data_IF_893287230042
#
_entry.id   IF_893287230042
#
_cell.length_a   1.000
_cell.length_b   1.000
_cell.length_c   1.000
_cell.angle_alpha   90.00
_cell.angle_beta   90.00
_cell.angle_gamma   90.00
#
_symmetry.space_group_name_H-M   'P 1'
#
loop_
_entity.id
_entity.type
_entity.pdbx_description
1 polymer ?
#
# COMPACT_ATOMS: atom_id res chain seq x y z
N UNK A 1 13.12 0.53 -40.20
CA UNK A 1 14.16 0.27 -39.21
C UNK A 1 13.67 0.26 -37.74
N UNK A 2 13.15 -0.66 -37.28
CA UNK A 2 12.78 0.01 -35.26
C UNK A 2 13.75 0.88 -34.93
N UNK A 3 13.46 2.06 -34.17
CA UNK A 3 13.98 2.71 -33.45
C UNK A 3 13.57 1.58 -31.84
N UNK A 4 14.54 0.77 -31.59
CA UNK A 4 14.28 0.10 -30.34
C UNK A 4 14.85 1.13 -29.40
N UNK A 5 13.80 1.46 -29.17
CA UNK A 5 13.20 2.51 -27.54
C UNK A 5 14.51 2.25 -26.54
N UNK A 6 15.96 2.15 -26.70
CA UNK A 6 16.76 1.82 -25.68
C UNK A 6 16.91 2.81 -24.99
N UNK A 7 15.84 2.07 -23.71
CA UNK A 7 15.57 2.70 -22.65
C UNK A 7 17.62 2.98 -22.02
N UNK A 8 18.21 3.63 -22.45
CA UNK A 8 19.32 4.37 -21.95
C UNK A 8 18.62 5.80 -21.57
N UNK A 9 18.18 5.56 -20.38
CA UNK A 9 18.22 7.01 -19.39
C UNK A 9 19.64 7.01 -19.25
N UNK A 10 20.35 7.97 -19.21
CA UNK A 10 21.59 8.34 -19.21
C UNK A 10 21.30 8.47 -17.44
N UNK A 11 21.74 7.43 -16.70
CA UNK A 11 21.59 7.09 -15.56
C UNK A 11 22.68 7.59 -14.70
N UNK A 12 22.59 8.63 -14.19
CA UNK A 12 23.85 9.14 -13.60
C UNK A 12 25.17 8.59 -12.58
N UNK A 13 26.15 7.77 -13.18
CA UNK A 13 27.13 7.10 -12.16
C UNK A 13 27.46 7.67 -10.68
N UNK A 14 27.27 8.87 -10.83
CA UNK A 14 27.10 9.61 -9.23
C UNK A 14 25.53 10.09 -8.65
N UNK A 15 25.07 10.07 -7.82
CA UNK A 15 23.93 10.68 -7.24
C UNK A 15 24.37 11.39 -6.17
N UNK A 16 24.45 12.57 -6.41
CA UNK A 16 24.51 14.03 -5.14
C UNK A 16 23.33 13.50 -4.06
N UNK A 17 24.36 14.07 -2.23
CA UNK A 17 22.95 13.96 -1.68
C UNK A 17 21.97 14.90 -2.05
N UNK A 18 22.75 16.03 -3.16
CA UNK A 18 21.75 17.73 -2.66
C UNK A 18 20.49 16.78 -3.97
N UNK A 19 20.68 15.77 -4.21
CA UNK A 19 19.70 15.35 -5.22
C UNK A 19 17.92 14.73 -4.48
N UNK A 20 18.17 14.40 -3.24
CA UNK A 20 17.36 14.03 -2.46
C UNK A 20 17.09 14.85 -1.17
N UNK A 21 17.21 15.75 -1.48
CA UNK A 21 16.81 16.69 -0.63
C UNK A 21 15.15 17.37 -0.84
N UNK A 22 14.34 16.28 -0.29
CA UNK A 22 12.98 16.30 -0.33
C UNK A 22 12.07 17.43 0.40
N UNK A 23 12.95 17.43 1.65
CA UNK A 23 12.19 18.04 3.00
C UNK A 23 12.29 19.83 2.41
N UNK A 24 13.03 20.09 1.28
CA UNK A 24 13.48 21.55 0.78
C UNK A 24 12.86 21.85 -0.27
N UNK A 25 11.78 21.32 -0.59
CA UNK A 25 10.67 21.07 -2.01
C UNK A 25 9.70 21.67 -1.30
N UNK A 26 8.82 22.65 -2.10
CA UNK A 26 7.92 23.40 -2.21
C UNK A 26 6.88 23.46 -2.87
N UNK A 27 5.29 23.72 -2.80
CA UNK A 27 4.12 23.77 -3.80
C UNK A 27 4.77 25.29 -4.43
N UNK A 28 4.32 25.79 -5.70
CA UNK A 28 4.84 27.56 -5.80
C UNK A 28 3.49 28.58 -4.79
N UNK A 29 2.50 27.70 -4.76
CA UNK A 29 1.59 28.97 -4.36
C UNK A 29 0.69 28.43 -2.64
N UNK A 30 1.47 28.44 -1.88
CA UNK A 30 1.03 26.96 -0.89
C UNK A 30 -0.33 28.25 0.16
N UNK A 31 -1.11 28.53 -0.40
CA UNK A 31 -2.18 29.93 0.10
C UNK A 31 -3.46 29.20 0.84
N UNK A 32 -4.20 27.82 -0.47
CA UNK A 32 -5.41 26.89 0.21
C UNK A 32 -6.36 27.66 0.65
N UNK A 33 -6.32 28.79 -0.16
CA UNK A 33 -7.98 29.61 -0.20
C UNK A 33 -8.91 28.66 -0.58
N UNK A 34 -8.69 27.97 -1.31
CA UNK A 34 -9.60 27.39 -2.68
C UNK A 34 -9.37 25.62 -2.90
N UNK A 35 -10.24 24.78 -2.73
CA UNK A 35 -9.91 23.56 -3.35
C UNK A 35 -9.35 23.17 -4.14
N UNK A 36 -9.52 24.05 -5.26
CA UNK A 36 -8.59 24.19 -6.88
C UNK A 36 -7.16 24.08 -6.48
N UNK A 37 -6.97 25.18 -5.59
CA UNK A 37 -5.71 25.41 -5.40
C UNK A 37 -4.15 24.43 -4.89
N UNK A 38 -5.32 23.65 -3.81
CA UNK A 38 -5.05 22.81 -3.20
C UNK A 38 -4.68 21.29 -4.15
N UNK A 39 -5.54 21.30 -5.20
CA UNK A 39 -5.55 20.11 -6.07
C UNK A 39 -4.50 20.33 -7.15
N UNK A 40 -4.18 21.37 -7.72
CA UNK A 40 -2.60 22.29 -8.17
C UNK A 40 -1.86 21.72 -7.80
N UNK A 41 -1.74 22.44 -6.54
CA UNK A 41 -0.25 22.00 -5.79
C UNK A 41 0.00 20.49 -5.18
N UNK A 42 -1.09 19.38 -5.41
CA UNK A 42 -0.96 18.27 -5.36
C UNK A 42 -0.52 17.78 -6.40
N UNK A 43 -1.08 18.27 -7.74
CA UNK A 43 -0.59 17.67 -9.09
C UNK A 43 0.91 18.24 -9.29
N UNK A 44 1.38 19.33 -8.69
CA UNK A 44 2.85 19.58 -8.81
C UNK A 44 3.98 18.99 -7.77
N UNK A 45 3.08 17.72 -6.83
CA UNK A 45 4.03 17.04 -5.76
C UNK A 45 3.83 15.77 -6.36
N UNK A 46 2.65 15.43 -6.86
CA UNK A 46 3.03 13.95 -7.96
C UNK A 46 3.69 13.93 -9.41
N UNK A 47 3.53 15.39 -10.03
CA UNK A 47 4.95 15.55 -10.87
C UNK A 47 5.91 15.83 -10.11
N UNK A 48 6.41 16.41 -9.36
CA UNK A 48 7.70 16.20 -8.90
C UNK A 48 8.25 14.81 -8.33
N UNK A 49 7.44 13.83 -7.49
CA UNK A 49 7.93 12.93 -7.15
C UNK A 49 7.98 11.74 -8.27
N UNK A 50 7.07 12.17 -9.41
CA UNK A 50 7.54 11.10 -11.15
C UNK A 50 8.66 11.61 -11.15
N UNK A 51 8.96 12.75 -11.14
CA UNK A 51 10.37 13.53 -12.05
C UNK A 51 11.75 12.80 -11.19
N UNK A 52 11.23 12.68 -9.90
CA UNK A 52 12.67 12.49 -8.75
C UNK A 52 12.32 11.46 -8.53
N UNK A 53 13.16 10.44 -8.97
CA UNK A 53 12.78 9.15 -8.64
C UNK A 53 14.44 8.97 -7.52
N UNK A 54 13.75 7.84 -6.53
CA UNK A 54 14.85 7.46 -5.65
C UNK A 54 16.19 6.20 -6.49
N UNK A 55 17.30 6.28 -5.89
CA UNK A 55 18.55 5.60 -7.18
C UNK A 55 18.39 4.54 -5.97
N UNK A 56 18.87 3.72 -6.88
CA UNK A 56 19.62 2.39 -6.04
C UNK A 56 21.14 1.72 -7.10
N UNK A 57 22.20 1.94 -6.06
CA UNK A 57 23.61 1.69 -6.47
C UNK A 57 24.02 0.49 -7.02
N UNK A 58 23.94 -0.30 -8.13
CA UNK A 58 23.87 -1.55 -8.64
C UNK A 58 25.48 -1.63 -9.54
N UNK A 59 26.41 -2.79 -8.96
CA UNK A 59 27.35 -3.19 -9.87
C UNK A 59 26.96 -3.96 -11.28
N UNK A 60 27.48 -3.41 -12.29
CA UNK A 60 27.68 -4.32 -13.55
C UNK A 60 28.69 -4.42 -13.86
N UNK A 61 29.37 -6.16 -14.25
CA UNK A 61 30.52 -6.59 -14.95
C UNK A 61 30.58 -6.42 -16.27
N UNK A 62 31.57 -5.50 -17.12
CA UNK A 62 31.47 -5.61 -18.02
C UNK A 62 33.35 -5.84 -18.63
N UNK A 63 33.48 -6.61 -19.10
CA UNK A 63 35.14 -6.97 -19.98
C UNK A 63 36.06 -7.40 -18.43
N UNK A 64 35.88 -7.84 -17.59
CA UNK A 64 36.51 -7.76 -16.53
C UNK A 64 36.25 -6.91 -15.28
N UNK A 65 35.85 -5.43 -15.42
CA UNK A 65 35.82 -4.30 -14.41
C UNK A 65 34.53 -4.16 -14.32
N UNK A 66 34.43 -3.81 -12.79
CA UNK A 66 32.84 -3.54 -12.14
C UNK A 66 32.74 -2.32 -12.64
N UNK A 67 31.52 -1.94 -12.66
CA UNK A 67 31.02 -0.41 -13.11
C UNK A 67 29.69 -0.11 -12.31
N UNK A 68 29.51 1.22 -11.19
CA UNK A 68 28.33 0.77 -10.48
C UNK A 68 27.88 2.01 -11.33
N UNK A 69 26.53 1.52 -11.49
CA UNK A 69 25.41 2.71 -12.11
C UNK A 69 23.97 2.88 -11.13
N UNK A 70 23.93 4.01 -11.32
CA UNK A 70 22.68 4.14 -10.70
C UNK A 70 21.22 3.99 -11.47
N UNK A 71 20.50 3.13 -10.71
CA UNK A 71 19.13 2.41 -10.98
C UNK A 71 17.78 3.18 -10.61
N UNK A 72 17.43 3.68 -11.23
CA UNK A 72 16.10 4.89 -10.56
C UNK A 72 15.05 3.54 -10.26
N UNK A 73 14.45 3.75 -9.02
CA UNK A 73 13.43 3.42 -8.14
C UNK A 73 12.35 4.55 -7.89
N UNK A 74 11.04 3.79 -7.95
CA UNK A 74 9.85 4.70 -8.33
C UNK A 74 9.70 5.21 -7.20
N UNK A 75 9.60 6.54 -6.78
CA UNK A 75 8.77 7.23 -5.08
C UNK A 75 7.65 6.91 -5.17
N UNK A 76 7.65 6.36 -3.69
CA UNK A 76 6.06 6.04 -2.82
C UNK A 76 4.91 7.48 -3.15
N UNK A 77 4.12 7.22 -3.14
CA UNK A 77 3.43 8.47 -2.95
C UNK A 77 2.95 8.64 -1.20
N UNK A 78 3.33 9.27 -0.53
CA UNK A 78 2.21 9.74 1.07
C UNK A 78 1.85 10.72 0.99
N UNK A 79 1.23 10.77 1.81
CA UNK A 79 -0.02 12.15 3.02
C UNK A 79 0.97 12.92 3.38
N UNK A 80 1.43 12.11 4.74
CA UNK A 80 2.54 13.01 5.41
C UNK A 80 3.85 13.98 4.33
N UNK A 81 4.65 13.14 3.33
CA UNK A 81 4.97 13.51 2.09
C UNK A 81 4.66 14.87 1.42
N UNK A 82 3.39 14.73 0.71
CA UNK A 82 2.72 15.57 0.22
C UNK A 82 2.21 16.80 1.36
N UNK A 83 1.92 16.78 2.38
CA UNK A 83 1.63 18.03 3.31
C UNK A 83 3.17 18.71 3.51
N UNK A 84 4.02 17.50 3.65
CA UNK A 84 5.59 18.34 3.65
C UNK A 84 6.10 19.57 2.43
N UNK A 85 5.68 19.23 1.77
CA UNK A 85 5.79 19.58 0.42
C UNK A 85 4.62 20.98 0.37
N UNK A 86 3.63 20.82 0.63
CA UNK A 86 2.28 21.89 0.75
C UNK A 86 2.87 22.59 1.98
N UNK A 87 3.92 23.01 2.63
CA UNK A 87 3.87 23.30 4.44
C UNK A 87 3.03 23.13 4.97
N UNK A 88 2.10 22.13 5.01
CA UNK A 88 0.84 21.71 5.79
C UNK A 88 1.37 20.56 6.90
N UNK A 89 0.47 21.22 7.93
CA UNK A 89 0.81 20.08 9.17
C UNK A 89 -0.39 18.86 8.83
N UNK A 90 -0.20 17.60 9.24
CA UNK A 90 -1.36 16.72 9.31
C UNK A 90 -2.32 17.18 10.06
N UNK A 91 -2.07 17.97 10.79
CA UNK A 91 -3.50 18.45 11.56
C UNK A 91 -4.54 19.18 11.07
N UNK A 92 -3.62 20.26 10.41
CA UNK A 92 -4.18 20.98 9.30
C UNK A 92 -4.91 20.52 8.03
N UNK A 93 -4.33 19.79 7.79
CA UNK A 93 -5.28 18.53 6.55
C UNK A 93 -6.26 17.73 7.24
N UNK A 94 -6.28 17.38 8.29
CA UNK A 94 -7.41 16.57 8.69
C UNK A 94 -8.52 17.47 8.98
N UNK A 95 -8.27 18.72 9.82
CA UNK A 95 -9.22 19.86 10.01
C UNK A 95 -9.73 20.17 8.59
N UNK A 96 -9.20 20.31 7.37
CA UNK A 96 -9.36 20.55 6.22
C UNK A 96 -10.58 19.36 5.98
N UNK A 97 -10.21 18.54 5.55
CA UNK A 97 -10.87 17.22 5.30
C UNK A 97 -11.90 17.49 6.07
N UNK A 98 -11.88 17.60 7.55
CA UNK A 98 -13.35 17.34 8.36
C UNK A 98 -14.29 18.58 8.51
N UNK A 99 -13.86 19.52 8.45
CA UNK A 99 -14.22 20.67 8.55
C UNK A 99 -14.72 21.41 7.61
N UNK A 100 -14.35 21.68 6.36
CA UNK A 100 -14.62 22.08 5.15
C UNK A 100 -14.84 21.32 4.06
N UNK A 101 -16.31 21.22 3.78
CA UNK A 101 -16.72 20.50 2.84
C UNK A 101 -16.10 20.31 1.58
N UNK A 102 -15.96 21.72 0.89
CA UNK A 102 -15.41 21.77 -0.07
C UNK A 102 -13.99 21.44 -0.49
N UNK A 103 -13.31 21.19 0.91
CA UNK A 103 -11.64 20.57 0.38
C UNK A 103 -12.28 19.18 0.64
N UNK A 104 -13.37 18.15 1.30
CA UNK A 104 -13.23 16.90 1.80
C UNK A 104 -13.40 15.95 0.20
N UNK A 105 -14.06 17.06 -0.44
CA UNK A 105 -13.65 16.50 -2.25
C UNK A 105 -12.64 16.08 -2.41
N UNK A 106 -12.21 17.07 -2.90
CA UNK A 106 -10.60 17.16 -3.48
C UNK A 106 -9.63 16.42 -2.52
N UNK A 107 -9.46 16.54 -1.24
CA UNK A 107 -8.86 15.30 -0.20
C UNK A 107 -9.13 14.33 -0.39
N UNK A 108 -10.42 13.43 -0.68
CA UNK A 108 -10.49 12.49 -1.01
C UNK A 108 -9.89 12.07 -2.13
N UNK A 109 -10.22 12.56 -2.92
CA UNK A 109 -9.40 12.19 -4.75
C UNK A 109 -7.74 12.32 -4.38
N UNK A 110 -7.17 13.28 -4.15
CA UNK A 110 -5.89 12.89 -3.30
C UNK A 110 -5.60 11.68 -2.92
N UNK A 111 -6.11 11.32 -1.50
CA UNK A 111 -6.01 10.03 -1.10
C UNK A 111 -5.87 9.02 -1.77
N UNK A 112 -7.14 9.11 -2.58
CA UNK A 112 -7.31 7.66 -3.63
C UNK A 112 -5.95 7.97 -4.84
N UNK A 113 -5.58 8.72 -5.21
CA UNK A 113 -4.30 8.65 -6.17
C UNK A 113 -3.45 8.38 -5.61
N UNK A 114 -3.40 9.20 -4.19
CA UNK A 114 -1.97 8.27 -3.44
C UNK A 114 -1.90 6.89 -3.08
N UNK A 115 -3.29 6.28 -2.74
CA UNK A 115 -3.72 4.76 -2.70
C UNK A 115 -3.45 4.08 -4.04
N UNK A 116 -3.90 5.05 -5.19
CA UNK A 116 -3.84 3.41 -6.58
C UNK A 116 -2.13 3.39 -6.96
N UNK A 117 -1.49 5.08 -6.78
CA UNK A 117 0.17 4.84 -7.04
C UNK A 117 0.75 3.67 -6.43
N UNK A 118 0.46 3.50 -5.22
CA UNK A 118 1.14 2.89 -4.35
C UNK A 118 0.33 1.06 -5.01
N UNK A 119 -0.46 1.25 -4.99
CA UNK A 119 -1.20 -0.48 -5.23
C UNK A 119 -0.56 -0.95 -6.43
N UNK A 120 -0.68 0.30 -7.57
CA UNK A 120 -0.12 0.23 -8.74
C UNK A 120 1.32 -0.59 -8.94
N UNK A 121 1.71 0.31 -8.29
CA UNK A 121 3.83 0.49 -8.08
C UNK A 121 3.83 -1.35 -7.27
N UNK A 122 3.34 -1.68 -6.17
CA UNK A 122 3.56 -2.61 -5.60
C UNK A 122 2.82 -4.16 -6.49
N UNK A 123 1.72 -3.58 -7.45
CA UNK A 123 1.33 -5.12 -7.91
C UNK A 123 2.08 -4.92 -8.94
N UNK A 124 3.08 -4.23 -10.03
CA UNK A 124 4.41 -5.19 -10.45
C UNK A 124 5.63 -5.20 -10.10
N UNK A 125 5.81 -4.90 -8.88
CA UNK A 125 7.03 -5.13 -8.18
C UNK A 125 8.31 -4.27 -8.40
N UNK A 126 7.59 -2.41 -8.42
CA UNK A 126 8.06 -1.47 -8.06
C UNK A 126 8.22 -0.87 -7.08
N UNK A 127 7.64 -1.08 -6.11
CA UNK A 127 7.64 -1.21 -4.77
C UNK A 127 7.68 -2.30 -3.85
N UNK A 128 8.01 -2.55 -2.62
CA UNK A 128 8.03 -3.49 -1.94
C UNK A 128 6.83 -4.00 -1.28
N UNK A 129 5.91 -4.80 -1.94
CA UNK A 129 4.26 -5.26 -1.95
C UNK A 129 4.11 -5.58 -0.34
N UNK A 130 4.88 -6.31 0.28
CA UNK A 130 4.87 -6.43 2.01
C UNK A 130 4.65 -4.87 2.84
N UNK A 131 5.90 -4.21 2.64
CA UNK A 131 5.60 -2.89 3.44
C UNK A 131 4.43 -1.65 2.49
N UNK A 132 3.98 -1.99 1.18
CA UNK A 132 2.74 -1.26 1.09
C UNK A 132 1.65 -2.10 0.97
N UNK A 133 1.53 -3.33 1.23
CA UNK A 133 -0.11 -3.95 2.36
C UNK A 133 0.26 -3.94 3.62
N UNK A 134 1.16 -3.29 4.19
CA UNK A 134 1.05 -2.88 5.45
C UNK A 134 0.36 -1.25 5.31
N UNK A 135 1.17 -0.37 4.93
CA UNK A 135 0.34 1.20 4.84
C UNK A 135 -0.66 1.14 4.06
N UNK A 136 -1.22 0.33 3.67
CA UNK A 136 -2.46 0.40 2.75
C UNK A 136 -3.65 -0.20 3.65
N UNK A 137 -2.76 -0.81 4.84
CA UNK A 137 -4.23 -1.44 5.45
C UNK A 137 -4.52 -2.58 4.79
N UNK A 138 -3.80 -3.14 3.94
CA UNK A 138 -4.58 -4.48 2.80
C UNK A 138 -4.27 -5.33 4.39
N UNK A 139 -5.50 -6.61 4.78
CA UNK A 139 -5.36 -7.75 5.43
C UNK A 139 -5.27 -8.89 4.37
N UNK A 140 -4.47 -9.97 5.25
CA UNK A 140 -4.82 -11.33 5.09
C UNK A 140 -5.94 -11.42 5.50
N UNK A 141 -6.65 -12.23 4.53
CA UNK A 141 -7.78 -12.96 5.22
C UNK A 141 -7.44 -14.64 4.55
N UNK A 142 -7.39 -15.31 6.28
CA UNK A 142 -7.23 -16.43 6.59
C UNK A 142 -8.68 -16.98 7.30
N UNK A 143 -8.77 -18.46 6.41
CA UNK A 143 -9.62 -19.35 6.56
C UNK A 143 -8.82 -20.49 7.53
N UNK A 144 -9.89 -20.31 8.88
CA UNK A 144 -9.48 -21.27 9.66
C UNK A 144 -10.24 -22.58 8.74
N UNK A 145 -9.45 -23.70 8.00
CA UNK A 145 -9.68 -24.77 8.16
C UNK A 145 -8.87 -25.54 9.00
N UNK A 146 -9.85 -25.87 10.26
CA UNK A 146 -9.47 -27.08 11.17
C UNK A 146 -10.30 -27.57 11.02
N UNK A 147 -10.22 -28.93 10.83
CA UNK A 147 -10.80 -30.15 11.26
C UNK A 147 -10.90 -30.33 13.01
N UNK A 148 -11.50 -30.49 13.51
CA UNK A 148 -11.52 -30.87 14.93
C UNK A 148 -11.77 -32.02 14.94
N UNK A 149 -10.42 -32.43 15.13
CA UNK A 149 -10.43 -34.07 15.62
C UNK A 149 -11.19 -34.32 17.24
N UNK A 150 -12.10 -34.12 17.56
CA UNK A 150 -12.60 -34.64 18.87
C UNK A 150 -11.74 -36.64 19.08
N UNK A 151 -10.31 -36.48 19.32
CA UNK A 151 -10.17 -37.88 19.12
C UNK A 151 -10.24 -37.90 20.93
N UNK A 152 -11.05 -36.76 21.68
CA UNK A 152 -11.17 -37.31 23.50
C UNK A 152 -12.07 -38.87 22.83
N UNK A 153 -11.62 -39.88 24.11
CA UNK A 153 -12.82 -41.35 24.08
C UNK A 153 -13.72 -40.40 25.10
N UNK A 154 -14.65 -40.18 24.52
CA UNK A 154 -15.71 -40.07 25.23
C UNK A 154 -16.23 -41.21 26.43
N UNK A 155 -15.30 -40.68 27.46
CA UNK A 155 -16.13 -42.38 28.59
C UNK A 155 -17.69 -41.79 28.54
N UNK A 156 -18.41 -42.87 27.96
CA UNK A 156 -19.65 -43.15 28.29
C UNK A 156 -20.16 -44.24 29.71
N UNK A 157 -19.23 -44.42 30.35
CA UNK A 157 -19.59 -44.99 31.81
C UNK A 157 -20.28 -44.64 32.74
N UNK A 158 -20.18 -43.41 32.76
CA UNK A 158 -21.13 -42.17 33.93
C UNK A 158 -21.71 -41.57 33.11
N UNK A 159 -22.36 -42.06 31.96
CA UNK A 159 -23.56 -41.21 31.08
C UNK A 159 -24.76 -42.09 31.56
N UNK A 160 -26.13 -41.43 31.75
CA UNK A 160 -27.35 -42.10 32.03
C UNK A 160 -27.85 -42.59 30.63
N UNK A 161 -28.55 -44.15 30.31
CA UNK A 161 -29.09 -44.64 29.14
C UNK A 161 -30.22 -43.42 28.01
N UNK A 162 -30.55 -42.18 29.25
CA UNK A 162 -31.99 -41.70 28.61
C UNK A 162 -31.10 -40.33 27.83
N UNK A 163 -29.71 -40.05 28.73
CA UNK A 163 -29.16 -39.01 27.71
C UNK A 163 -28.31 -39.40 26.11
N UNK A 164 -28.04 -41.21 26.49
CA UNK A 164 -27.29 -41.87 25.08
C UNK A 164 -28.64 -41.14 24.42
N UNK A 165 -29.83 -41.55 24.39
CA UNK A 165 -30.95 -41.39 23.65
C UNK A 165 -31.35 -40.36 23.39
N UNK A 166 -30.88 -39.27 23.79
CA UNK A 166 -31.06 -38.00 23.71
C UNK A 166 -29.74 -37.83 22.68
N UNK A 167 -28.75 -37.90 22.32
CA UNK A 167 -27.58 -37.80 21.87
C UNK A 167 -28.10 -38.51 20.44
N UNK A 168 -28.24 -39.73 20.57
CA UNK A 168 -28.58 -40.71 19.49
C UNK A 168 -29.86 -39.46 18.30
N UNK A 169 -30.97 -39.15 19.18
CA UNK A 169 -32.07 -38.35 18.32
C UNK A 169 -31.56 -36.92 17.84
N UNK A 170 -30.48 -36.49 18.31
CA UNK A 170 -30.37 -34.94 17.66
C UNK A 170 -29.25 -35.51 16.44
N UNK A 171 -28.33 -36.52 16.37
CA UNK A 171 -27.49 -36.92 15.83
C UNK A 171 -28.54 -37.29 14.34
N UNK A 172 -29.37 -38.13 14.69
CA UNK A 172 -30.04 -38.66 13.43
C UNK A 172 -31.08 -37.07 12.95
N UNK A 173 -31.45 -35.98 13.52
CA UNK A 173 -31.65 -34.64 12.84
C UNK A 173 -30.79 -33.74 12.19
N UNK A 174 -29.56 -34.25 12.94
CA UNK A 174 -28.33 -33.33 12.27
C UNK A 174 -28.10 -34.50 10.80
N UNK A 175 -28.51 -35.53 10.40
CA UNK A 175 -28.28 -36.27 9.34
C UNK A 175 -29.18 -36.08 8.38
N UNK A 176 -30.42 -35.50 8.81
CA UNK A 176 -31.62 -35.37 7.87
C UNK A 176 -31.47 -33.43 7.65
N UNK A 177 -30.82 -32.64 8.63
CA UNK A 177 -30.41 -31.77 8.00
C UNK A 177 -29.46 -31.20 6.86
N UNK A 178 -28.49 -32.52 6.65
CA UNK A 178 -27.50 -32.45 5.60
C UNK A 178 -27.40 -32.81 4.19
N UNK A 179 -28.88 -33.19 3.81
CA UNK A 179 -29.12 -33.38 2.74
C UNK A 179 -29.92 -32.62 2.53
N UNK A 180 -29.58 -31.08 2.08
CA UNK A 180 -30.09 -29.96 0.68
C UNK A 180 -28.57 -29.43 0.62
#
# INVERSE_FOLDING_TARGET
MTKKAQILADTPDVISPEDNRWWERSASKPTFDTPEELWECACEYFKWAQDNPLYDIRPFQFKGGVVFKAVPKRRAFSIPGLCNFLKLTMGRWLYLKAKKEEFADVIAKIEQIVFQQKFENAAVNLLDAVMISKDLGLKNAHELSGSISTNNKFDFSKVSNDEIKNLIKAMEKMKIGGSD
#
